data_IF_627909024789
#
_entry.id   IF_627909024789
#
_cell.length_a   1.000
_cell.length_b   1.000
_cell.length_c   1.000
_cell.angle_alpha   90.00
_cell.angle_beta   90.00
_cell.angle_gamma   90.00
#
_symmetry.space_group_name_H-M   'P 1'
#
loop_
_entity.id
_entity.type
_entity.pdbx_description
1 polymer ?
#
# COMPACT_ATOMS: atom_id res chain seq x y z
N UNK A 1 -7.77 -8.73 5.24
CA UNK A 1 -9.01 -7.12 5.68
C UNK A 1 -7.55 -6.25 5.69
N UNK A 2 -7.70 -5.51 5.19
CA UNK A 2 -6.52 -4.20 5.52
C UNK A 2 -6.81 -3.43 6.98
N UNK A 3 -5.87 -3.08 7.98
CA UNK A 3 -6.30 -2.60 9.06
C UNK A 3 -7.04 -1.33 9.29
N UNK A 4 -8.27 -1.33 9.81
CA UNK A 4 -8.89 -0.28 9.62
C UNK A 4 -9.04 0.43 11.78
N UNK A 5 -8.65 -0.29 12.39
CA UNK A 5 -8.32 0.19 14.24
C UNK A 5 -6.84 0.89 14.03
N UNK A 6 -6.72 2.35 14.70
CA UNK A 6 -5.53 2.44 15.29
C UNK A 6 -4.53 1.42 16.07
N UNK A 7 -3.41 1.14 15.36
CA UNK A 7 -2.86 0.90 16.79
C UNK A 7 -1.37 1.77 16.85
N UNK A 8 -1.55 1.83 18.09
CA UNK A 8 -0.49 3.02 18.35
C UNK A 8 0.87 2.29 19.73
N UNK A 9 1.85 2.77 19.42
CA UNK A 9 2.85 2.44 20.14
C UNK A 9 2.85 2.97 21.34
N UNK A 10 3.20 2.28 22.41
CA UNK A 10 3.54 3.49 23.55
C UNK A 10 5.28 3.29 23.15
N UNK A 11 5.77 5.01 24.06
CA UNK A 11 6.70 5.38 24.19
C UNK A 11 7.84 4.45 24.69
N UNK A 12 7.18 3.85 25.84
CA UNK A 12 8.32 2.69 26.03
C UNK A 12 7.09 0.92 25.80
N UNK A 13 7.17 0.84 24.75
CA UNK A 13 6.64 -0.47 24.31
C UNK A 13 7.51 -1.59 25.31
N UNK A 14 6.97 -2.42 25.75
CA UNK A 14 7.93 -4.01 25.45
C UNK A 14 7.95 -4.47 24.34
N UNK A 15 8.63 -5.55 24.62
CA UNK A 15 9.08 -6.89 23.60
C UNK A 15 7.70 -6.96 22.97
N UNK A 16 7.03 -7.84 23.73
CA UNK A 16 5.73 -8.04 23.18
C UNK A 16 4.89 -7.39 22.54
N UNK A 17 4.92 -6.03 22.93
CA UNK A 17 4.30 -4.99 22.18
C UNK A 17 4.75 -4.23 20.51
N UNK A 18 6.30 -4.46 20.72
CA UNK A 18 6.18 -3.97 19.21
C UNK A 18 6.67 -5.13 18.50
N UNK A 19 6.64 -6.67 18.84
CA UNK A 19 6.30 -8.19 17.78
C UNK A 19 4.85 -7.89 17.57
N UNK A 20 4.25 -7.51 18.25
CA UNK A 20 2.79 -7.00 18.03
C UNK A 20 2.86 -6.09 17.04
N UNK A 21 3.25 -4.72 17.31
CA UNK A 21 3.13 -3.75 16.58
C UNK A 21 3.68 -4.44 15.02
N UNK A 22 4.84 -4.60 14.72
CA UNK A 22 5.74 -5.67 13.60
C UNK A 22 4.96 -6.15 12.91
N UNK A 23 3.67 -7.05 13.91
CA UNK A 23 2.62 -7.92 12.81
C UNK A 23 2.08 -6.88 12.22
N UNK A 24 1.65 -5.97 12.62
CA UNK A 24 0.54 -5.12 11.64
C UNK A 24 1.04 -3.88 10.68
N UNK A 25 2.34 -4.28 10.85
CA UNK A 25 3.10 -3.42 9.98
C UNK A 25 2.86 -4.41 8.49
N UNK A 26 3.68 -5.95 9.16
CA UNK A 26 3.45 -6.27 8.15
C UNK A 26 1.61 -6.86 6.95
N UNK A 27 1.12 -6.80 8.37
CA UNK A 27 -0.75 -6.88 7.42
C UNK A 27 -0.75 -5.08 7.04
N UNK A 28 -0.51 -4.07 7.16
CA UNK A 28 -0.38 -3.33 6.21
C UNK A 28 -0.19 -2.90 4.75
N UNK A 29 1.50 -3.16 5.15
CA UNK A 29 2.19 -2.65 4.16
C UNK A 29 2.44 -4.02 3.20
N UNK A 30 2.41 -5.27 3.51
CA UNK A 30 2.44 -6.31 2.91
C UNK A 30 1.35 -6.97 2.54
N UNK A 31 -0.26 -6.33 3.18
CA UNK A 31 -1.34 -7.49 3.20
C UNK A 31 -1.50 -8.43 3.20
N UNK A 32 -0.26 -9.05 4.01
CA UNK A 32 0.10 -10.56 4.81
C UNK A 32 1.22 -10.67 5.19
N UNK A 33 1.59 -11.68 6.10
CA UNK A 33 2.50 -12.03 6.91
C UNK A 33 3.60 -12.94 6.05
N UNK A 34 5.10 -12.05 5.85
CA UNK A 34 5.99 -12.72 5.21
C UNK A 34 6.25 -14.00 5.13
N UNK A 35 6.49 -15.22 4.99
CA UNK A 35 6.86 -15.94 4.97
C UNK A 35 8.64 -16.67 5.50
N UNK A 36 8.44 -17.57 5.98
CA UNK A 36 9.83 -18.05 7.18
C UNK A 36 11.03 -17.26 6.30
N UNK A 37 11.32 -17.72 5.19
CA UNK A 37 12.60 -17.48 4.14
C UNK A 37 12.88 -15.70 3.64
N UNK A 38 11.43 -15.08 3.73
CA UNK A 38 11.24 -13.90 3.18
C UNK A 38 11.87 -13.00 4.64
N UNK A 39 11.17 -13.27 5.74
CA UNK A 39 11.58 -13.01 6.88
C UNK A 39 13.07 -13.05 7.41
N UNK A 40 13.78 -13.93 6.49
CA UNK A 40 15.46 -13.92 6.84
C UNK A 40 15.87 -12.38 6.09
N UNK A 41 15.19 -12.42 5.08
CA UNK A 41 15.69 -11.33 4.64
C UNK A 41 15.46 -9.74 5.04
N UNK A 42 14.51 -10.20 6.01
CA UNK A 42 13.97 -8.88 6.97
C UNK A 42 14.83 -8.86 8.33
N UNK A 43 15.56 -9.62 8.67
CA UNK A 43 15.84 -10.35 9.80
C UNK A 43 16.95 -9.13 10.26
N UNK A 44 17.21 -8.22 10.11
CA UNK A 44 18.40 -7.17 10.67
C UNK A 44 17.70 -6.18 11.17
N UNK A 45 16.46 -5.81 10.07
CA UNK A 45 15.40 -4.87 10.23
C UNK A 45 14.92 -5.30 11.22
N UNK A 46 14.24 -6.17 11.29
CA UNK A 46 13.32 -6.55 12.59
C UNK A 46 13.79 -6.28 13.85
N UNK A 47 15.41 -6.72 14.14
CA UNK A 47 15.98 -6.89 15.19
C UNK A 47 16.23 -5.56 15.46
N UNK A 48 16.59 -4.56 14.71
CA UNK A 48 16.52 -3.17 15.14
C UNK A 48 15.17 -2.27 15.66
N UNK A 49 14.41 -2.85 14.72
CA UNK A 49 12.87 -2.45 15.55
C UNK A 49 12.23 -2.93 16.42
N UNK A 50 12.71 -3.90 16.91
CA UNK A 50 12.26 -5.00 18.50
C UNK A 50 13.16 -4.35 19.35
N UNK A 51 14.44 -3.88 19.36
CA UNK A 51 15.50 -3.49 20.16
C UNK A 51 14.90 -1.93 20.50
N UNK A 52 13.91 -1.21 19.32
CA UNK A 52 14.02 0.28 19.45
C UNK A 52 14.90 1.40 19.13
N UNK A 53 16.00 0.79 18.51
CA UNK A 53 16.90 1.31 17.35
C UNK A 53 16.12 2.53 16.27
N UNK A 54 15.22 1.91 16.18
CA UNK A 54 14.41 2.50 14.96
C UNK A 54 12.83 2.63 15.18
N UNK A 55 12.62 3.61 14.65
CA UNK A 55 10.94 3.64 14.90
C UNK A 55 10.12 3.23 13.87
N UNK A 56 8.69 3.36 13.88
CA UNK A 56 8.12 2.73 12.71
C UNK A 56 8.19 3.77 11.52
N UNK A 57 8.28 4.71 11.22
CA UNK A 57 8.34 5.71 9.98
C UNK A 57 10.09 4.95 9.50
N UNK A 58 10.58 5.01 10.05
CA UNK A 58 12.04 4.42 9.75
C UNK A 58 12.04 3.21 9.28
N UNK A 59 11.42 2.58 9.70
CA UNK A 59 11.28 0.70 9.38
C UNK A 59 10.09 0.70 8.06
N UNK A 60 8.81 1.41 8.26
CA UNK A 60 8.32 1.84 6.81
C UNK A 60 9.04 2.27 5.69
N UNK A 61 9.98 3.17 5.69
CA UNK A 61 10.87 3.22 4.74
C UNK A 61 11.88 2.26 4.19
N UNK A 62 12.14 1.77 5.27
CA UNK A 62 12.94 0.57 4.57
C UNK A 62 12.45 -0.65 4.31
N UNK A 63 11.25 -0.72 4.44
CA UNK A 63 10.59 -2.05 4.04
C UNK A 63 10.23 -1.84 2.88
N UNK A 64 9.54 -0.67 2.51
CA UNK A 64 9.03 -0.12 1.24
C UNK A 64 10.41 -0.17 -0.60
N UNK A 65 11.78 -0.12 0.58
CA UNK A 65 12.63 -0.54 -0.88
C UNK A 65 13.26 -1.95 -0.24
N UNK A 66 12.73 -2.93 0.55
CA UNK A 66 13.42 -4.26 0.48
C UNK A 66 12.76 -4.92 -0.31
N UNK A 67 13.62 -5.93 -1.29
CA UNK A 67 13.33 -6.80 -1.89
C UNK A 67 11.64 -6.99 -2.15
N UNK A 68 11.41 -7.95 -0.70
CA UNK A 68 9.80 -8.69 -0.76
C UNK A 68 8.97 -7.54 -1.12
N UNK A 69 8.65 -6.14 -1.02
CA UNK A 69 8.05 -4.97 -1.11
C UNK A 69 8.25 -5.05 -2.92
N UNK A 70 9.24 -4.55 -3.28
CA UNK A 70 9.24 -4.52 -4.65
C UNK A 70 9.38 -5.84 -5.52
N UNK A 71 9.62 -6.81 -5.22
CA UNK A 71 9.03 -8.27 -5.78
C UNK A 71 7.30 -8.47 -6.02
N UNK A 72 6.61 -7.82 -4.71
CA UNK A 72 5.35 -8.38 -4.34
C UNK A 72 4.70 -6.60 -4.86
N UNK A 73 4.04 -5.66 -5.15
CA UNK A 73 3.96 -4.73 -5.39
C UNK A 73 4.62 -3.87 -6.87
N UNK A 74 5.81 -4.01 -6.85
CA UNK A 74 6.36 -2.86 -8.24
C UNK A 74 6.78 -3.25 -9.13
N UNK A 75 7.54 -4.23 -9.24
CA UNK A 75 8.17 -5.18 -10.50
C UNK A 75 7.19 -5.85 -11.80
N UNK A 76 6.22 -6.33 -10.89
CA UNK A 76 4.68 -7.04 -11.82
C UNK A 76 3.76 -5.78 -12.32
N UNK A 77 3.98 -4.47 -11.58
CA UNK A 77 2.95 -3.21 -12.08
C UNK A 77 3.47 -2.41 -12.25
N UNK A 78 2.35 -1.57 -13.21
CA UNK A 78 2.53 -0.42 -13.72
C UNK A 78 3.12 0.91 -12.54
N UNK A 79 3.76 1.81 -13.02
CA UNK A 79 3.91 2.65 -11.56
C UNK A 79 2.90 3.43 -11.32
N UNK A 80 1.84 3.86 -11.99
CA UNK A 80 0.49 4.20 -11.88
C UNK A 80 -0.20 3.22 -10.27
N UNK A 81 -0.12 1.75 -10.66
CA UNK A 81 -0.51 0.65 -10.13
C UNK A 81 0.09 0.49 -8.93
N UNK A 82 1.37 1.04 -9.03
CA UNK A 82 2.33 0.73 -7.79
C UNK A 82 2.03 2.59 -6.77
N UNK A 83 2.00 3.29 -7.12
CA UNK A 83 1.53 4.54 -6.51
C UNK A 83 0.36 4.53 -5.64
N UNK A 84 -0.80 3.81 -6.75
CA UNK A 84 -2.30 4.03 -5.85
C UNK A 84 -2.47 2.80 -4.68
N UNK A 85 -1.19 1.64 -4.91
CA UNK A 85 -1.01 0.70 -3.79
C UNK A 85 -0.14 1.37 -2.71
N UNK A 86 1.02 2.11 -3.03
CA UNK A 86 1.83 2.48 -1.98
C UNK A 86 1.17 3.84 -1.24
N UNK A 87 -0.27 4.54 -1.18
CA UNK A 87 -1.17 5.80 -1.10
C UNK A 87 -1.80 4.88 0.00
N UNK A 88 -2.40 3.68 -0.88
CA UNK A 88 -3.40 2.76 0.48
C UNK A 88 -2.24 1.86 1.54
N UNK A 89 -0.98 1.51 1.33
CA UNK A 89 -0.25 1.05 2.49
C UNK A 89 0.59 2.01 3.76
N UNK A 90 0.69 3.27 3.24
CA UNK A 90 1.79 4.32 3.52
C UNK A 90 0.84 5.30 4.29
N UNK A 91 -0.31 5.67 3.20
CA UNK A 91 -0.85 6.99 3.80
C UNK A 91 -2.62 6.09 3.83
N UNK A 92 -3.07 5.26 3.72
CA UNK A 92 -4.11 4.48 4.44
C UNK A 92 -5.58 5.00 3.76
N UNK A 93 -5.34 5.67 2.17
CA UNK A 93 -6.41 6.25 1.52
C UNK A 93 -6.11 6.07 -0.11
N UNK A 94 -6.76 5.82 -1.09
CA UNK A 94 -6.39 6.47 -2.47
C UNK A 94 -6.20 7.67 -2.84
N UNK A 95 -4.99 7.93 -4.00
CA UNK A 95 -4.99 9.80 -4.35
C UNK A 95 -6.26 10.28 -4.68
N UNK A 96 -5.87 11.17 -4.11
CA UNK A 96 -7.47 12.20 -4.33
C UNK A 96 -7.57 12.77 -5.86
N UNK A 97 -6.37 12.93 -6.61
CA UNK A 97 -6.71 13.25 -7.93
C UNK A 97 -5.38 13.07 -8.73
N UNK A 98 -5.59 13.17 -10.02
CA UNK A 98 -4.11 13.09 -10.93
C UNK A 98 -3.07 13.64 -10.75
N UNK A 99 -3.22 15.35 -10.08
CA UNK A 99 -2.03 15.81 -9.84
C UNK A 99 -0.98 15.14 -8.76
N UNK A 100 -1.72 14.81 -7.85
CA UNK A 100 -0.98 13.60 -6.90
C UNK A 100 -0.24 12.24 -7.32
N UNK A 101 -1.00 11.93 -8.33
CA UNK A 101 -0.41 10.89 -9.08
C UNK A 101 0.82 11.33 -9.92
N UNK A 102 0.68 12.30 -10.50
CA UNK A 102 1.73 12.76 -11.57
C UNK A 102 2.88 13.41 -10.67
N UNK A 103 2.69 13.86 -9.57
CA UNK A 103 3.85 14.56 -8.37
C UNK A 103 4.88 13.09 -8.18
N UNK A 104 3.65 12.27 -7.70
CA UNK A 104 4.64 10.34 -7.26
C UNK A 104 5.07 9.74 -8.66
N UNK A 105 4.88 9.89 -9.44
CA UNK A 105 5.14 9.31 -10.85
C UNK A 105 6.13 9.94 -11.04
N UNK A 106 6.55 11.10 -11.26
CA UNK A 106 7.72 12.32 -11.06
C UNK A 106 8.81 11.69 -10.23
N UNK A 107 8.30 11.63 -9.08
CA UNK A 107 9.31 11.11 -8.13
C UNK A 107 9.91 9.90 -7.87
N UNK A 108 8.77 8.84 -8.41
CA UNK A 108 9.47 7.57 -9.07
C UNK A 108 10.70 7.30 -9.97
N UNK A 109 9.93 7.85 -11.04
CA UNK A 109 11.04 8.08 -12.29
C UNK A 109 12.18 8.32 -12.04
N UNK A 110 12.65 9.72 -11.49
CA UNK A 110 13.41 10.63 -11.56
C UNK A 110 14.63 10.20 -10.38
N UNK A 111 14.01 9.98 -9.09
CA UNK A 111 14.43 9.71 -7.63
C UNK A 111 14.10 7.92 -7.63
N UNK A 112 13.13 7.36 -7.75
CA UNK A 112 13.46 5.62 -7.44
C UNK A 112 12.04 5.91 -6.17
N UNK A 113 11.87 4.36 -5.90
CA UNK A 113 10.85 4.25 -4.98
C UNK A 113 10.91 4.58 -3.55
N UNK A 114 12.22 4.66 -3.13
CA UNK A 114 12.80 5.29 -1.97
C UNK A 114 12.47 6.52 -1.61
N UNK A 115 12.94 7.58 -2.28
CA UNK A 115 12.54 8.89 -2.32
C UNK A 115 10.67 9.56 -2.46
N UNK A 116 10.21 8.49 -3.38
CA UNK A 116 8.86 8.57 -3.60
C UNK A 116 7.77 7.94 -2.12
N UNK A 117 8.32 6.92 -1.65
CA UNK A 117 7.46 6.90 -0.51
C UNK A 117 8.46 7.41 0.73
N UNK A 118 9.61 8.09 0.83
CA UNK A 118 10.01 8.86 2.02
C UNK A 118 8.92 10.18 1.62
N UNK A 119 8.91 10.64 0.71
CA UNK A 119 7.78 12.14 0.33
C UNK A 119 6.74 11.97 0.58
N UNK A 120 6.17 10.56 0.76
CA UNK A 120 4.54 10.13 1.30
C UNK A 120 4.67 10.21 2.88
N UNK A 121 5.05 9.43 3.38
CA UNK A 121 5.78 9.24 5.17
C UNK A 121 5.75 10.45 5.80
N UNK A 122 6.77 11.25 5.24
CA UNK A 122 7.62 12.67 5.35
C UNK A 122 6.90 13.66 5.10
N UNK A 123 5.23 13.43 4.57
CA UNK A 123 4.30 14.65 4.07
C UNK A 123 3.84 14.78 5.63
N UNK A 124 3.29 15.94 5.94
CA UNK A 124 1.97 16.66 6.76
C UNK A 124 0.76 15.55 6.83
N UNK A 125 0.88 15.51 5.86
CA UNK A 125 -0.58 14.54 6.19
C UNK A 125 -0.15 13.79 6.78
N UNK A 126 0.76 12.73 6.85
CA UNK A 126 0.89 11.12 7.42
C UNK A 126 1.24 11.93 8.94
N UNK A 127 1.83 12.95 9.22
CA UNK A 127 2.48 13.34 10.59
C UNK A 127 1.24 13.62 11.03
N UNK A 128 -0.01 14.25 10.54
CA UNK A 128 -0.94 15.08 11.27
C UNK A 128 -1.60 13.44 11.70
N UNK A 129 -1.95 12.64 10.95
CA UNK A 129 -2.75 11.27 11.29
C UNK A 129 -1.78 10.44 11.91
N UNK A 130 -0.62 9.84 11.82
CA UNK A 130 0.10 8.84 12.60
C UNK A 130 0.94 9.57 13.56
N UNK A 131 1.57 10.32 13.05
CA UNK A 131 2.68 11.09 13.88
C UNK A 131 4.05 9.81 14.41
N UNK A 132 4.62 9.54 14.83
CA UNK A 132 5.62 8.89 15.11
C UNK A 132 5.47 7.37 15.50
N UNK A 133 4.19 7.53 16.06
CA UNK A 133 4.16 5.96 17.25
C UNK A 133 2.77 5.09 16.22
N UNK A 134 1.70 5.83 15.68
CA UNK A 134 0.80 5.06 14.61
C UNK A 134 1.29 4.47 13.80
N UNK A 135 1.10 2.79 13.47
CA UNK A 135 0.91 1.91 11.80
C UNK A 135 0.09 2.78 11.24
N UNK A 136 0.12 2.58 10.01
CA UNK A 136 -0.49 3.25 8.81
C UNK A 136 -1.69 1.90 8.59
N UNK A 137 -2.87 3.09 9.02
CA UNK A 137 -4.47 2.11 8.58
C UNK A 137 -5.38 2.57 7.39
N UNK A 138 -6.33 1.97 7.17
CA UNK A 138 -6.96 1.90 6.09
C UNK A 138 -7.88 3.12 6.58
N UNK A 139 -8.20 4.26 5.97
CA UNK A 139 -9.21 5.36 6.34
C UNK A 139 -10.57 5.18 5.41
N UNK A 140 -11.63 4.43 5.25
CA UNK A 140 -12.66 4.06 4.28
C UNK A 140 -13.41 5.27 4.62
N UNK A 141 -13.73 6.67 5.40
CA UNK A 141 -14.26 7.54 5.42
C UNK A 141 -13.63 8.75 4.75
N UNK A 142 -12.29 8.61 4.58
CA UNK A 142 -11.58 9.65 4.12
C UNK A 142 -11.36 9.97 2.74
N UNK A 143 -12.44 11.07 2.33
CA UNK A 143 -12.60 11.54 0.84
C UNK A 143 -13.18 12.89 1.01
N UNK A 144 -12.46 13.69 -0.52
CA UNK A 144 -12.74 15.03 -0.69
C UNK A 144 -14.09 15.25 -1.57
N UNK A 145 -14.55 13.98 -2.10
CA UNK A 145 -15.39 13.99 -3.47
C UNK A 145 -15.92 12.64 -3.52
N UNK A 146 -17.26 12.82 -3.82
CA UNK A 146 -18.14 11.43 -4.35
C UNK A 146 -17.37 10.50 -5.11
N UNK A 147 -16.50 11.06 -5.54
CA UNK A 147 -15.72 10.32 -6.66
C UNK A 147 -14.27 8.98 -6.32
N UNK A 148 -13.78 10.00 -5.27
CA UNK A 148 -12.62 9.68 -4.19
C UNK A 148 -13.51 8.81 -3.24
N UNK A 149 -14.69 8.99 -2.86
CA UNK A 149 -15.21 7.77 -1.80
C UNK A 149 -15.33 6.23 -2.30
N UNK A 150 -15.67 6.72 -3.60
CA UNK A 150 -15.94 5.27 -4.41
C UNK A 150 -14.68 4.57 -5.01
N UNK A 151 -13.39 5.49 -4.94
CA UNK A 151 -12.31 5.23 -5.53
C UNK A 151 -11.74 4.57 -4.27
N UNK A 152 -11.89 5.55 -3.08
CA UNK A 152 -11.29 5.17 -1.87
C UNK A 152 -11.94 3.85 -1.60
N UNK A 153 -13.44 3.66 -1.55
CA UNK A 153 -13.78 2.58 -0.90
C UNK A 153 -13.12 1.21 -1.81
N UNK A 154 -13.43 1.16 -2.89
CA UNK A 154 -12.82 0.15 -3.71
C UNK A 154 -11.43 -0.52 -3.66
N UNK A 155 -10.42 0.79 -3.92
CA UNK A 155 -9.03 0.36 -3.45
C UNK A 155 -9.12 -0.37 -1.83
N UNK A 156 -10.03 -0.37 -0.92
CA UNK A 156 -10.03 -0.39 0.20
C UNK A 156 -10.24 -2.20 0.67
N UNK A 157 -11.25 -2.73 -0.66
CA UNK A 157 -11.79 -3.54 -0.83
C UNK A 157 -10.49 -4.90 -1.77
N UNK A 158 -10.42 -3.93 -2.77
CA UNK A 158 -8.67 -4.97 -3.27
C UNK A 158 -7.80 -5.41 -2.51
N UNK A 159 -6.98 -6.69 -2.86
CA UNK A 159 -6.28 -7.73 -2.31
C UNK A 159 -4.68 -7.16 -3.66
N UNK A 160 -3.93 -7.27 -3.30
CA UNK A 160 -2.68 -7.54 -4.15
C UNK A 160 -3.15 -8.36 -5.48
N UNK A 161 -2.66 -7.77 -6.50
CA UNK A 161 -3.35 -8.71 -7.83
C UNK A 161 -5.15 -9.16 -7.95
N UNK A 162 -5.96 -8.76 -6.97
CA UNK A 162 -7.05 -9.15 -7.04
C UNK A 162 -7.70 -8.70 -8.49
N UNK A 163 -7.07 -7.65 -9.13
CA UNK A 163 -7.64 -6.64 -10.14
C UNK A 163 -6.86 -6.22 -11.27
N UNK A 164 -5.56 -7.27 -11.10
CA UNK A 164 -4.65 -7.15 -11.62
C UNK A 164 -3.50 -6.56 -11.31
N UNK A 165 -1.90 -6.27 -12.59
CA UNK A 165 -1.19 -5.32 -11.91
C UNK A 165 -0.82 -4.10 -12.82
N UNK A 166 -1.58 -4.04 -14.01
CA UNK A 166 -1.20 -3.10 -15.13
C UNK A 166 -1.92 -1.57 -14.43
N UNK A 167 -3.66 -1.78 -14.80
CA UNK A 167 -4.65 -1.36 -14.15
C UNK A 167 -4.93 -0.38 -13.40
N UNK A 168 -4.54 0.84 -12.74
CA UNK A 168 -5.33 1.22 -11.16
C UNK A 168 -6.93 1.10 -10.81
N UNK A 169 -7.06 1.08 -9.65
CA UNK A 169 -8.84 1.14 -9.69
C UNK A 169 -8.76 2.22 -9.99
N UNK A 170 -8.38 3.22 -9.43
CA UNK A 170 -9.20 4.67 -9.96
C UNK A 170 -9.60 4.30 -11.78
N UNK A 171 -9.07 4.24 -12.32
CA UNK A 171 -9.26 4.19 -13.78
C UNK A 171 -10.53 3.40 -14.42
N UNK A 172 -11.04 2.01 -13.63
CA UNK A 172 -12.06 1.55 -14.25
C UNK A 172 -13.20 1.68 -14.97
N UNK A 173 -13.40 2.67 -13.94
CA UNK A 173 -14.78 3.42 -14.52
C UNK A 173 -14.83 3.90 -15.59
N UNK A 174 -13.44 5.13 -15.70
CA UNK A 174 -13.53 5.62 -16.71
C UNK A 174 -12.92 5.08 -18.08
N UNK A 175 -12.17 4.31 -17.74
CA UNK A 175 -12.12 3.02 -18.72
C UNK A 175 -13.08 2.10 -19.14
N UNK A 176 -14.63 1.73 -18.81
CA UNK A 176 -15.40 0.78 -18.87
C UNK A 176 -15.03 -0.86 -18.87
N UNK A 177 -13.74 -1.08 -17.89
CA UNK A 177 -13.22 -2.33 -17.54
C UNK A 177 -14.11 -3.06 -16.72
N UNK A 178 -14.01 -4.10 -16.51
CA UNK A 178 -14.16 -5.38 -15.54
C UNK A 178 -12.50 -5.72 -15.55
N UNK A 179 -12.22 -5.86 -14.45
CA UNK A 179 -11.20 -6.07 -14.06
C UNK A 179 -11.32 -7.47 -12.69
N UNK A 180 -12.04 -7.89 -12.69
CA UNK A 180 -12.64 -9.05 -11.39
C UNK A 180 -11.97 -10.09 -11.86
N UNK A 181 -10.66 -10.80 -11.05
CA UNK A 181 -10.27 -12.07 -11.23
C UNK A 181 -9.02 -11.50 -11.72
N UNK A 182 -8.46 -10.17 -12.00
CA UNK A 182 -6.91 -10.57 -12.38
C UNK A 182 -6.62 -10.28 -13.67
N UNK A 183 -7.49 -9.91 -14.80
CA UNK A 183 -7.90 -9.51 -15.86
C UNK A 183 -8.32 -8.37 -16.58
N UNK A 184 -8.27 -7.55 -16.73
CA UNK A 184 -9.47 -6.74 -17.42
C UNK A 184 -9.60 -6.71 -18.85
N UNK A 185 -10.94 -6.86 -18.54
CA UNK A 185 -11.38 -6.88 -20.18
C UNK A 185 -12.81 -5.64 -20.17
N UNK A 186 -13.30 -5.05 -21.62
CA UNK A 186 -13.88 -4.53 -21.56
C UNK A 186 -15.53 -4.55 -21.11
N UNK A 187 -16.01 -4.06 -20.24
CA UNK A 187 -17.29 -4.06 -19.62
C UNK A 187 -18.67 -4.74 -20.33
N UNK A 188 -18.38 -4.08 -21.62
CA UNK A 188 -19.38 -4.38 -22.84
C UNK A 188 -19.20 -6.06 -23.63
N UNK A 189 -18.26 -6.69 -23.00
CA UNK A 189 -17.89 -8.12 -23.90
C UNK A 189 -18.99 -8.68 -23.03
N UNK A 190 -19.83 -9.89 -24.03
CA UNK A 190 -20.82 -10.76 -23.32
C UNK A 190 -19.67 -12.14 -22.77
N UNK A 191 -19.88 -12.70 -21.73
CA UNK A 191 -19.53 -13.03 -21.48
C UNK A 191 -19.29 -14.97 -22.05
N UNK A 192 -19.52 -15.01 -22.94
CA UNK A 192 -20.26 -16.25 -23.69
C UNK A 192 -18.79 -16.46 -24.84
N UNK A 193 -17.82 -16.13 -24.54
CA UNK A 193 -16.61 -16.72 -25.07
C UNK A 193 -15.45 -17.57 -25.15
N UNK A 194 -16.26 -18.21 -23.84
CA UNK A 194 -14.93 -19.49 -23.41
C UNK A 194 -15.47 -20.34 -24.38
N UNK A 195 -14.22 -19.81 -25.28
CA UNK A 195 -14.23 -21.11 -26.58
C UNK A 195 -14.11 -23.23 -25.97
N UNK A 196 -14.95 -23.87 -25.84
CA UNK A 196 -14.21 -24.99 -25.71
C UNK A 196 -12.93 -25.26 -26.28
N UNK A 197 -12.05 -25.90 -26.18
CA UNK A 197 -10.91 -26.26 -27.07
C UNK A 197 -10.66 -27.60 -26.11
#
# INVERSE_FOLDING_TARGET
MSLQEPVTMKQKASLAEREGVLQQIYHQVLERQPYQFERKKLAGLEKEFIKGKIGIRHFLKSIAVSSIYLESFYEKSSNVKFIENAFKHFLGRSPHDEAEIRECDWLLVEHGVGAMVSALIDSEEYRKMYGSLTVPYWHPHRYESPNDYLENRWLGQEHAGDRGWAIPTLYWHELHLDCTGGTCRPSWTPSSRVRES
#
